data_IF_856913040923
#
_entry.id   IF_856913040923
#
_cell.length_a   1.000
_cell.length_b   1.000
_cell.length_c   1.000
_cell.angle_alpha   90.00
_cell.angle_beta   90.00
_cell.angle_gamma   90.00
#
_symmetry.space_group_name_H-M   'P 1'
#
loop_
_entity.id
_entity.type
_entity.pdbx_description
1 polymer ?
#
# COMPACT_ATOMS: atom_id res chain seq x y z
N UNK A 1 1.78 20.58 -10.95
CA UNK A 1 1.86 20.20 -9.45
C UNK A 1 2.63 19.96 -8.82
N UNK A 2 2.50 20.71 -7.48
CA UNK A 2 4.03 20.46 -6.20
C UNK A 2 3.58 19.56 -5.64
N UNK A 3 3.96 18.10 -5.87
CA UNK A 3 3.91 16.64 -5.34
C UNK A 3 4.90 16.77 -3.62
N UNK A 4 3.76 17.31 -2.96
CA UNK A 4 3.95 17.96 -1.32
C UNK A 4 4.12 16.21 -1.14
N UNK A 5 5.10 16.06 -0.13
CA UNK A 5 5.17 15.01 0.72
C UNK A 5 4.55 15.17 1.85
N UNK A 6 3.85 15.08 2.56
CA UNK A 6 3.05 15.39 3.68
C UNK A 6 3.53 14.52 4.98
N UNK A 7 3.99 15.13 5.75
CA UNK A 7 4.43 14.11 7.24
C UNK A 7 3.19 13.72 7.69
N UNK A 8 1.93 13.41 7.33
CA UNK A 8 0.58 13.37 7.58
C UNK A 8 0.61 11.87 6.68
N UNK A 9 0.68 12.07 5.52
CA UNK A 9 1.06 11.01 4.52
C UNK A 9 1.81 9.93 4.94
N UNK A 10 3.49 10.80 5.40
CA UNK A 10 4.36 9.28 5.84
C UNK A 10 3.82 8.87 7.09
N UNK A 11 2.97 9.30 8.09
CA UNK A 11 3.10 9.20 9.27
C UNK A 11 1.61 7.78 8.75
N UNK A 12 0.91 7.78 8.07
CA UNK A 12 -0.17 7.03 7.62
C UNK A 12 -0.06 5.68 7.24
N UNK A 13 1.54 6.03 6.38
CA UNK A 13 2.21 4.59 5.66
C UNK A 13 2.70 3.84 7.06
N UNK A 14 3.58 4.61 7.75
CA UNK A 14 4.09 3.64 8.74
C UNK A 14 2.99 3.42 9.59
N UNK A 15 2.48 4.04 10.01
CA UNK A 15 0.64 3.19 10.76
C UNK A 15 0.42 1.89 10.13
N UNK A 16 -0.15 2.35 8.87
CA UNK A 16 -0.45 0.59 8.28
C UNK A 16 0.25 -0.18 8.04
N UNK A 17 1.36 0.01 7.80
CA UNK A 17 3.26 -1.27 8.13
C UNK A 17 2.77 -1.83 9.54
N UNK A 18 3.24 -0.70 10.14
CA UNK A 18 2.73 -1.36 11.70
C UNK A 18 1.80 -2.17 11.98
N UNK A 19 0.56 -1.82 11.88
CA UNK A 19 -1.18 -2.33 11.66
C UNK A 19 -0.64 -3.82 11.08
N UNK A 20 -0.43 -3.81 9.77
CA UNK A 20 0.10 -5.25 9.36
C UNK A 20 1.15 -6.24 9.83
N UNK A 21 2.51 -5.15 10.61
CA UNK A 21 3.34 -6.29 11.65
C UNK A 21 2.22 -7.10 12.70
N UNK A 22 1.14 -6.26 13.17
CA UNK A 22 0.14 -6.98 14.16
C UNK A 22 -0.91 -7.56 13.62
N UNK A 23 -0.65 -7.83 12.29
CA UNK A 23 -1.62 -8.79 11.83
C UNK A 23 -3.27 -7.93 12.16
N UNK A 24 -3.32 -7.06 11.69
CA UNK A 24 -4.28 -5.84 12.33
C UNK A 24 -4.98 -5.54 10.28
N UNK A 25 -4.97 -6.06 9.62
CA UNK A 25 -5.35 -5.71 8.07
C UNK A 25 -6.59 -4.74 7.68
N UNK A 26 -7.57 -5.21 8.61
CA UNK A 26 -8.74 -3.69 8.85
C UNK A 26 -7.98 -2.09 9.18
N UNK A 27 -7.24 -1.98 10.26
CA UNK A 27 -6.34 -0.63 10.63
C UNK A 27 -5.64 -0.32 9.56
N UNK A 28 -5.06 -1.26 9.00
CA UNK A 28 -3.86 -0.50 8.16
C UNK A 28 -4.67 -0.37 6.51
N UNK A 29 -6.03 -1.04 6.55
CA UNK A 29 -6.89 -0.17 5.05
C UNK A 29 -7.57 1.05 5.65
N UNK A 30 -7.65 1.11 6.82
CA UNK A 30 -8.59 2.53 7.29
C UNK A 30 -7.33 3.71 7.51
N UNK A 31 -6.16 3.16 7.98
CA UNK A 31 -5.43 4.19 7.59
C UNK A 31 -4.69 4.85 6.05
N UNK A 32 -5.29 3.80 5.38
CA UNK A 32 -4.29 3.83 3.78
C UNK A 32 -5.40 4.80 2.75
N UNK A 33 -6.69 3.95 2.69
CA UNK A 33 -7.97 5.02 2.59
C UNK A 33 -7.94 6.67 2.91
N UNK A 34 -7.35 6.79 3.99
CA UNK A 34 -7.14 8.61 4.57
C UNK A 34 -6.07 9.33 3.94
N UNK A 35 -5.37 8.32 3.34
CA UNK A 35 -4.26 9.18 2.05
C UNK A 35 -5.00 9.25 0.71
N UNK A 36 -5.62 11.11 0.46
CA UNK A 36 -5.96 11.58 -1.00
C UNK A 36 -5.43 12.15 -1.88
N UNK A 37 -3.46 11.68 -1.37
CA UNK A 37 -2.93 12.49 -1.96
C UNK A 37 -1.55 11.74 -1.78
N UNK A 38 -1.22 10.79 -2.55
CA UNK A 38 0.05 9.68 -1.57
C UNK A 38 1.23 10.41 -2.52
N UNK A 39 1.15 11.61 -3.58
CA UNK A 39 1.93 11.36 -4.93
C UNK A 39 3.46 10.79 -5.18
N UNK A 40 4.82 10.82 -4.89
CA UNK A 40 5.89 10.19 -4.87
C UNK A 40 5.78 9.09 -3.98
N UNK A 41 4.74 8.46 -2.73
CA UNK A 41 4.42 7.59 -1.94
C UNK A 41 2.70 6.58 -2.46
N UNK A 42 2.62 6.88 -3.49
CA UNK A 42 1.62 6.14 -4.61
C UNK A 42 1.95 4.87 -4.40
N UNK A 43 3.12 4.15 -5.55
CA UNK A 43 3.67 3.04 -5.27
C UNK A 43 3.58 2.08 -4.14
N UNK A 44 4.33 2.77 -2.78
CA UNK A 44 4.03 2.32 -1.58
C UNK A 44 3.00 2.57 -1.25
N UNK A 45 2.21 3.34 -0.93
CA UNK A 45 0.86 2.95 -0.76
C UNK A 45 0.02 1.97 -1.07
N UNK A 46 -0.21 1.88 -2.49
CA UNK A 46 -0.70 0.53 -3.25
C UNK A 46 -0.22 -0.65 -2.82
N UNK A 47 0.67 -0.58 -2.22
CA UNK A 47 1.76 -1.97 -2.00
C UNK A 47 1.00 -2.49 -1.09
N UNK A 48 0.93 -1.08 0.05
CA UNK A 48 0.24 -1.90 1.34
C UNK A 48 -1.08 -2.62 1.53
N UNK A 49 -1.65 -1.42 1.04
CA UNK A 49 -2.92 -1.35 0.19
C UNK A 49 -3.38 -2.55 0.26
N UNK A 50 -2.81 -3.40 -1.62
CA UNK A 50 -2.49 -4.44 -1.41
C UNK A 50 -2.74 -5.47 -0.44
N UNK A 51 -1.31 -5.53 0.24
CA UNK A 51 -1.25 -6.38 1.11
C UNK A 51 -2.10 -6.53 2.44
N UNK A 52 -2.81 -5.76 2.70
CA UNK A 52 -3.91 -5.51 3.69
C UNK A 52 -5.36 -5.86 3.30
N UNK A 53 -5.38 -5.90 1.78
CA UNK A 53 -6.69 -6.19 1.64
C UNK A 53 -6.64 -7.79 1.12
N UNK A 54 -5.15 -8.63 0.45
CA UNK A 54 -4.95 -9.78 0.45
C UNK A 54 -5.48 -10.57 2.05
N UNK A 55 -4.82 -10.29 3.12
CA UNK A 55 -4.93 -10.59 4.42
C UNK A 55 -6.16 -10.25 5.04
N UNK A 56 -6.90 -9.35 4.54
CA UNK A 56 -8.27 -9.60 4.47
C UNK A 56 -9.39 -10.21 3.87
N UNK A 57 -8.83 -11.00 2.72
CA UNK A 57 -9.43 -11.83 2.08
C UNK A 57 -10.33 -11.19 0.72
N UNK A 58 -9.77 -10.14 0.76
CA UNK A 58 -10.35 -8.90 -0.27
C UNK A 58 -9.69 -9.08 -1.67
N UNK A 59 -9.64 -10.56 -2.06
CA UNK A 59 -8.36 -10.55 -3.19
C UNK A 59 -8.37 -9.99 -4.37
N UNK A 60 -9.60 -9.88 -4.75
CA UNK A 60 -9.64 -8.59 -6.31
C UNK A 60 -9.13 -7.38 -5.66
N UNK A 61 -9.45 -6.99 -4.69
CA UNK A 61 -8.95 -5.39 -4.81
C UNK A 61 -7.58 -5.79 -4.77
N UNK A 62 -7.25 -6.97 -3.78
CA UNK A 62 -5.68 -6.86 -3.59
C UNK A 62 -4.89 -7.13 -4.62
N UNK A 63 -5.37 -7.50 -5.80
CA UNK A 63 -4.43 -8.00 -7.24
C UNK A 63 -4.38 -6.81 -7.90
N UNK A 64 -5.64 -5.61 -7.73
CA UNK A 64 -5.80 -4.27 -8.40
C UNK A 64 -4.42 -3.33 -7.99
N UNK A 65 -4.25 -3.26 -6.50
CA UNK A 65 -3.80 -2.59 -5.71
C UNK A 65 -2.39 -3.22 -5.87
N UNK A 66 -1.56 -4.42 -5.70
CA UNK A 66 -0.08 -4.86 -6.19
C UNK A 66 0.04 -4.75 -7.21
N UNK A 67 -0.98 -4.75 -8.54
CA UNK A 67 -0.75 -4.56 -9.77
C UNK A 67 -0.03 -3.23 -10.08
N UNK A 68 -0.54 -2.32 -9.56
CA UNK A 68 -0.31 -0.89 -9.46
C UNK A 68 1.04 -0.22 -9.13
N UNK A 69 0.78 -1.59 -8.01
CA UNK A 69 2.11 -1.07 -7.01
C UNK A 69 3.40 -1.62 -7.82
N UNK A 70 3.47 -2.32 -8.84
CA UNK A 70 4.80 -3.60 -9.00
C UNK A 70 4.57 -2.68 -10.42
N UNK A 71 3.70 -1.76 -11.79
CA UNK A 71 3.84 -1.11 -12.48
C UNK A 71 4.57 0.45 -12.32
N UNK A 72 4.24 1.09 -10.72
CA UNK A 72 5.15 1.98 -10.55
C UNK A 72 6.90 2.08 -9.98
N UNK A 73 6.81 0.69 -8.99
CA UNK A 73 8.05 0.53 -7.99
C UNK A 73 8.82 0.07 -8.92
N UNK A 74 10.54 0.59 -8.37
CA UNK A 74 11.64 0.19 -9.23
C UNK A 74 11.63 -1.65 -8.86
N UNK A 75 12.90 -2.19 -9.28
CA UNK A 75 13.06 -3.79 -9.09
C UNK A 75 13.91 -2.93 -7.45
N UNK A 76 13.81 -4.18 -6.14
CA UNK A 76 13.24 -5.31 -6.08
C UNK A 76 11.91 -5.43 -6.03
N UNK A 77 11.46 -3.94 -5.73
CA UNK A 77 10.09 -3.76 -5.09
C UNK A 77 8.97 -4.79 -6.05
N UNK A 78 9.09 -4.19 -7.35
CA UNK A 78 8.26 -4.66 -8.04
C UNK A 78 8.06 -6.30 -8.25
N UNK A 79 9.47 -7.18 -7.87
CA UNK A 79 9.25 -8.15 -7.88
C UNK A 79 8.57 -8.85 -6.62
N UNK A 80 8.46 -8.39 -5.73
CA UNK A 80 7.81 -8.65 -4.36
C UNK A 80 6.37 -8.64 -4.51
N UNK A 81 6.34 -7.30 -5.28
CA UNK A 81 4.77 -7.11 -5.52
C UNK A 81 3.73 -8.30 -6.55
N UNK A 82 4.60 -8.54 -7.86
CA UNK A 82 4.33 -9.86 -8.21
C UNK A 82 3.86 -10.69 -7.94
N UNK A 83 5.22 -11.40 -6.70
CA UNK A 83 5.33 -12.41 -6.24
C UNK A 83 4.08 -12.55 -4.76
N UNK A 84 3.42 -11.44 -4.82
CA UNK A 84 2.03 -11.34 -3.93
C UNK A 84 0.90 -11.70 -4.43
N UNK A 85 1.26 -12.14 -5.76
CA UNK A 85 -0.19 -11.94 -6.65
C UNK A 85 -0.46 -13.51 -7.30
N UNK A 86 0.51 -14.33 -6.62
CA UNK A 86 0.38 -15.19 -6.64
C UNK A 86 0.70 -16.70 -5.24
#
# INVERSE_FOLDING_TARGET
>A
MRSTLTPKTVRRLLAADGFLDLDMPAEAIAELDRITDAGPLEGPRRLLLGIALKASGRMDDAIRNLELAARIMPSPIRRFAWRELV
#
